data_IF_168011839496
#
_entry.id   IF_168011839496
#
_cell.length_a   1.000
_cell.length_b   1.000
_cell.length_c   1.000
_cell.angle_alpha   90.00
_cell.angle_beta   90.00
_cell.angle_gamma   90.00
#
_symmetry.space_group_name_H-M   'P 1'
#
loop_
_entity.id
_entity.type
_entity.pdbx_description
1 polymer ?
#
# COMPACT_ATOMS: atom_id res chain seq x y z
N UNK A 1 13.50 -11.33 -4.84
CA UNK A 1 14.98 -12.15 -4.93
C UNK A 1 15.60 -11.81 -6.50
N UNK A 2 14.89 -12.03 -7.39
CA UNK A 2 15.10 -11.73 -8.85
C UNK A 2 15.53 -10.72 -9.75
N UNK A 3 14.40 -9.80 -8.64
CA UNK A 3 14.57 -8.46 -8.83
C UNK A 3 15.69 -7.49 -8.29
N UNK A 4 16.29 -8.13 -7.23
CA UNK A 4 17.76 -7.07 -6.48
C UNK A 4 18.96 -7.67 -7.71
N UNK A 5 18.76 -8.89 -8.31
CA UNK A 5 20.26 -9.14 -9.09
C UNK A 5 20.02 -7.83 -10.74
N UNK A 6 18.64 -7.37 -10.56
CA UNK A 6 19.16 -6.36 -11.87
C UNK A 6 19.35 -5.14 -12.00
N UNK A 7 18.88 -4.51 -10.98
CA UNK A 7 19.45 -3.07 -10.46
C UNK A 7 20.72 -2.89 -9.78
N UNK A 8 21.64 -2.04 -10.65
CA UNK A 8 23.51 -2.18 -10.09
C UNK A 8 23.45 -1.50 -9.11
N UNK A 9 24.78 -2.04 -8.22
CA UNK A 9 25.44 -1.28 -6.88
C UNK A 9 25.87 -0.92 -6.72
N UNK A 10 25.48 0.86 -7.17
CA UNK A 10 26.03 2.03 -7.31
C UNK A 10 25.23 3.00 -5.96
N UNK A 11 24.25 2.32 -5.73
CA UNK A 11 24.27 3.79 -4.61
C UNK A 11 22.88 3.16 -4.04
N UNK A 12 23.21 3.34 -2.20
CA UNK A 12 22.48 2.58 -1.09
C UNK A 12 20.99 3.25 -0.85
N UNK A 13 21.17 4.45 -1.75
CA UNK A 13 19.88 5.51 -1.46
C UNK A 13 18.70 4.42 -2.54
N UNK A 14 19.16 4.69 -3.65
CA UNK A 14 18.49 4.11 -5.03
C UNK A 14 18.27 2.51 -4.89
N UNK A 15 18.55 1.73 -3.62
CA UNK A 15 18.42 0.50 -3.19
C UNK A 15 17.26 0.64 -2.16
N UNK A 16 17.19 1.62 -1.49
CA UNK A 16 16.04 1.83 -0.54
C UNK A 16 14.72 2.42 -0.99
N UNK A 17 15.05 2.99 -2.22
CA UNK A 17 13.61 3.63 -2.83
C UNK A 17 13.45 2.81 -3.74
N UNK A 18 14.12 1.76 -4.32
CA UNK A 18 13.71 0.53 -5.40
C UNK A 18 12.89 -0.96 -4.36
N UNK A 19 13.47 -0.94 -3.33
CA UNK A 19 13.09 -1.60 -2.14
C UNK A 19 11.29 -0.99 -2.08
N UNK A 20 10.90 -0.18 -1.55
CA UNK A 20 9.73 0.94 -1.48
C UNK A 20 9.02 0.42 -2.86
N UNK A 21 9.24 0.55 -3.98
CA UNK A 21 8.72 0.20 -5.42
C UNK A 21 8.16 -0.90 -5.51
N UNK A 22 9.25 -1.84 -5.08
CA UNK A 22 8.96 -4.28 -4.85
C UNK A 22 7.55 -3.90 -4.04
N UNK A 23 7.73 -3.29 -3.20
CA UNK A 23 6.92 -3.58 -1.91
C UNK A 23 5.15 -3.15 -2.63
N UNK A 24 5.42 -1.86 -2.80
CA UNK A 24 3.81 -1.37 -3.58
C UNK A 24 3.28 -2.14 -4.51
N UNK A 25 3.65 -3.33 -4.92
CA UNK A 25 3.60 -3.87 -5.94
C UNK A 25 3.21 -5.18 -5.85
N UNK A 26 3.44 -5.59 -4.71
CA UNK A 26 3.99 -6.99 -3.81
C UNK A 26 2.76 -7.73 -2.91
N UNK A 27 2.10 -8.55 -3.36
CA UNK A 27 0.97 -9.02 -2.76
C UNK A 27 1.07 -10.52 -2.63
N UNK A 28 1.88 -10.62 -1.29
CA UNK A 28 2.49 -12.23 -1.19
C UNK A 28 1.35 -13.16 -0.96
N UNK A 29 -0.23 -12.63 0.23
CA UNK A 29 -1.02 -13.31 0.46
C UNK A 29 -2.29 -13.45 -0.78
N UNK A 30 -1.93 -12.84 -1.75
CA UNK A 30 -2.89 -12.19 -2.94
C UNK A 30 -4.47 -12.21 -2.56
N UNK A 31 -4.18 -11.26 -1.05
CA UNK A 31 -5.84 -10.79 -0.73
C UNK A 31 -5.59 -9.24 -1.34
N UNK A 32 -4.85 -8.76 -2.04
CA UNK A 32 -5.60 -7.17 -2.74
C UNK A 32 -5.10 -6.25 -2.34
N UNK A 33 -4.26 -6.30 -1.18
CA UNK A 33 -3.53 -5.52 -0.20
C UNK A 33 -1.99 -5.61 -0.72
N UNK A 34 -1.32 -4.33 -0.87
CA UNK A 34 0.74 -5.02 -1.28
C UNK A 34 0.94 -5.23 0.03
N UNK A 35 2.50 -5.45 0.35
CA UNK A 35 3.30 -5.76 1.10
C UNK A 35 3.29 -4.82 1.92
N UNK A 36 3.33 -3.71 1.27
CA UNK A 36 3.60 -2.06 2.00
C UNK A 36 2.54 -1.48 2.39
N UNK A 37 1.59 -2.01 1.75
CA UNK A 37 0.39 -1.19 3.10
C UNK A 37 0.16 -2.25 4.18
N UNK A 38 0.75 -3.34 3.97
CA UNK A 38 -0.05 -4.22 4.93
C UNK A 38 1.04 -4.15 6.20
N UNK A 39 2.38 -3.60 5.42
CA UNK A 39 3.20 -3.19 6.77
C UNK A 39 2.73 -1.73 7.26
N UNK A 40 2.36 -0.64 6.48
CA UNK A 40 1.40 0.81 7.07
C UNK A 40 0.74 0.17 8.03
N UNK A 41 -0.24 -0.99 7.79
CA UNK A 41 -1.62 -1.37 8.69
C UNK A 41 -1.49 -2.09 9.82
N UNK A 42 0.16 -2.39 9.92
CA UNK A 42 0.90 -3.39 10.84
C UNK A 42 0.36 -5.08 10.81
N UNK A 43 -0.53 -4.96 9.37
CA UNK A 43 -0.90 -6.39 9.49
C UNK A 43 0.15 -7.38 8.99
N UNK A 44 -0.40 -8.60 9.32
CA UNK A 44 0.80 -9.57 8.38
C UNK A 44 1.18 -9.83 6.76
N UNK A 45 1.96 -9.75 6.47
CA UNK A 45 2.29 -9.73 4.63
C UNK A 45 1.87 -11.05 4.12
N UNK A 46 1.60 -11.76 5.63
CA UNK A 46 1.57 -13.40 5.07
C UNK A 46 -0.22 -13.97 4.95
N UNK A 47 -1.08 -12.92 5.71
CA UNK A 47 -2.44 -13.35 5.97
C UNK A 47 -3.24 -12.32 5.39
N UNK A 48 -4.16 -13.18 4.60
CA UNK A 48 -5.10 -12.01 3.39
C UNK A 48 -5.56 -11.52 4.46
N UNK A 49 -5.43 -10.04 4.43
CA UNK A 49 -6.55 -9.36 5.06
C UNK A 49 -7.26 -8.46 4.23
N UNK A 50 -8.58 -7.99 4.59
CA UNK A 50 -9.62 -7.06 4.26
C UNK A 50 -9.49 -5.81 4.29
N UNK A 51 -9.17 -5.04 3.32
CA UNK A 51 -9.60 -3.82 3.16
C UNK A 51 -11.47 -3.26 2.93
N UNK A 52 -11.83 -3.51 3.81
CA UNK A 52 -13.01 -3.73 3.98
C UNK A 52 -12.76 -2.16 5.32
N UNK A 53 -13.30 -0.97 4.33
CA UNK A 53 -13.66 0.35 4.62
C UNK A 53 -12.05 1.26 5.00
N UNK A 54 -11.32 1.59 3.95
CA UNK A 54 -10.68 2.53 4.36
C UNK A 54 -11.40 3.87 4.19
N UNK A 55 -11.32 4.31 5.62
CA UNK A 55 -11.79 5.72 5.70
C UNK A 55 -10.99 7.11 5.49
N UNK A 56 -11.40 7.76 4.29
CA UNK A 56 -10.48 8.92 4.20
C UNK A 56 -11.29 10.31 4.72
N UNK A 57 -10.26 11.15 5.45
CA UNK A 57 -11.02 12.19 6.26
C UNK A 57 -11.20 13.20 5.38
N UNK A 58 -11.83 14.29 5.17
CA UNK A 58 -11.92 15.50 4.29
C UNK A 58 -12.32 16.42 5.23
N UNK A 59 -11.57 17.90 5.21
CA UNK A 59 -12.10 18.84 5.81
C UNK A 59 -12.48 20.02 4.06
N UNK A 60 -14.10 20.61 4.69
CA UNK A 60 -14.18 21.52 3.46
C UNK A 60 -14.08 22.53 4.10
N UNK A 61 -13.38 23.23 3.11
CA UNK A 61 -12.93 24.89 3.30
C UNK A 61 -13.72 25.87 3.03
N UNK A 62 -14.88 26.88 2.95
CA UNK A 62 -15.72 27.22 1.93
C UNK A 62 -15.34 28.80 1.57
N UNK A 63 -15.29 29.35 0.51
CA UNK A 63 -15.17 30.48 -0.05
C UNK A 63 -16.57 31.47 0.36
N UNK A 64 -16.22 32.52 0.28
CA UNK A 64 -17.65 33.78 0.39
C UNK A 64 -18.27 33.56 -0.97
N UNK A 65 -17.97 32.89 -2.10
CA UNK A 65 -18.51 32.56 -3.66
C UNK A 65 -19.30 31.41 -3.64
N UNK A 66 -18.80 30.35 -2.91
CA UNK A 66 -19.64 28.69 -2.74
C UNK A 66 -20.61 29.07 -1.62
N UNK A 67 -20.47 30.16 -0.61
CA UNK A 67 -21.23 29.92 0.87
C UNK A 67 -22.44 31.05 -0.05
N UNK A 68 -22.54 31.86 -0.71
CA UNK A 68 -22.98 32.98 -0.70
C UNK A 68 -24.26 32.00 -2.35
N UNK A 69 -23.46 31.29 -3.46
CA UNK A 69 -23.92 30.29 -4.46
C UNK A 69 -25.61 29.73 -3.33
N UNK A 70 -25.30 28.99 -2.55
CA UNK A 70 -25.89 28.57 -1.94
C UNK A 70 -27.05 29.07 -0.37
N UNK A 71 -27.04 30.40 -0.31
CA UNK A 71 -27.10 31.45 0.35
C UNK A 71 -26.99 30.81 1.76
N UNK A 72 -26.30 30.14 2.08
CA UNK A 72 -25.82 29.43 3.14
C UNK A 72 -26.31 28.47 4.05
N UNK A 73 -26.19 28.21 4.94
CA UNK A 73 -27.04 27.07 5.93
C UNK A 73 -26.68 25.93 5.00
N UNK A 74 -28.36 25.44 5.52
CA UNK A 74 -28.61 23.88 5.56
C UNK A 74 -28.13 23.43 3.72
N UNK A 75 -28.45 24.45 2.76
CA UNK A 75 -28.34 24.10 1.37
C UNK A 75 -26.82 23.83 1.31
N UNK A 76 -26.05 24.18 1.60
CA UNK A 76 -24.52 24.37 1.43
C UNK A 76 -23.88 22.90 2.08
N UNK A 77 -24.06 22.40 3.04
CA UNK A 77 -24.29 21.21 3.86
C UNK A 77 -25.01 20.02 2.79
N UNK A 78 -26.19 20.24 2.79
CA UNK A 78 -26.83 19.32 1.67
C UNK A 78 -25.93 19.13 0.67
N UNK A 79 -25.48 20.08 -0.46
CA UNK A 79 -24.59 19.69 -1.56
C UNK A 79 -23.20 19.10 -1.04
N UNK A 80 -22.66 19.17 -0.09
CA UNK A 80 -21.53 18.58 0.37
C UNK A 80 -21.15 17.39 0.82
N UNK A 81 -22.75 16.86 1.13
CA UNK A 81 -23.00 15.84 1.61
C UNK A 81 -23.68 14.91 0.42
N UNK A 82 -24.39 15.26 -0.45
CA UNK A 82 -24.47 14.80 -2.30
C UNK A 82 -22.87 14.79 -3.01
N UNK A 83 -22.19 15.54 -2.92
CA UNK A 83 -20.58 15.46 -3.34
C UNK A 83 -20.16 14.35 -2.90
N UNK A 84 -20.02 14.20 -1.20
CA UNK A 84 -19.21 12.97 -0.51
C UNK A 84 -19.85 11.94 -0.65
N UNK A 85 -21.44 11.42 -1.04
CA UNK A 85 -22.41 10.50 -1.54
C UNK A 85 -21.93 9.94 -3.04
N UNK A 86 -21.86 11.15 -3.80
CA UNK A 86 -21.43 10.98 -5.17
C UNK A 86 -19.95 10.17 -5.26
N UNK A 87 -19.04 10.67 -4.82
CA UNK A 87 -17.95 10.48 -4.47
C UNK A 87 -17.49 8.75 -3.90
N UNK A 88 -17.87 8.61 -2.75
CA UNK A 88 -18.61 7.12 -2.18
C UNK A 88 -19.15 6.23 -3.37
N UNK A 89 -20.36 7.03 -3.74
CA UNK A 89 -20.57 5.53 -4.68
C UNK A 89 -19.58 5.45 -5.81
N UNK A 90 -18.94 6.54 -6.56
CA UNK A 90 -17.76 5.80 -7.60
C UNK A 90 -17.11 5.08 -6.88
N UNK A 91 -16.21 4.86 -5.55
CA UNK A 91 -15.85 4.25 -5.05
C UNK A 91 -16.19 3.08 -5.11
N UNK A 92 -17.27 2.41 -4.39
CA UNK A 92 -18.00 1.73 -4.53
C UNK A 92 -18.33 0.82 -5.31
N UNK A 93 -18.98 1.67 -6.91
CA UNK A 93 -19.34 0.93 -7.58
C UNK A 93 -17.80 0.12 -8.49
N UNK A 94 -16.79 0.15 -8.27
CA UNK A 94 -15.36 -0.18 -8.73
C UNK A 94 -14.87 -1.17 -7.72
N UNK A 95 -15.39 -2.04 -6.80
CA UNK A 95 -15.43 -2.37 -5.53
C UNK A 95 -14.18 -1.87 -4.69
N UNK A 96 -14.10 -0.76 -4.83
CA UNK A 96 -12.73 -0.42 -3.44
C UNK A 96 -13.48 0.00 -2.54
N UNK A 97 -13.00 -0.23 -1.67
CA UNK A 97 -13.71 -0.17 0.22
C UNK A 97 -13.39 1.09 0.46
N UNK A 98 -13.32 2.05 0.08
CA UNK A 98 -12.94 3.93 0.22
C UNK A 98 -13.80 4.48 0.21
N UNK A 99 -14.19 5.38 1.86
CA UNK A 99 -15.32 5.90 2.12
C UNK A 99 -14.50 7.38 2.64
N UNK A 100 -14.96 8.43 1.64
CA UNK A 100 -14.49 9.61 2.35
C UNK A 100 -15.94 10.21 3.43
N UNK A 101 -15.45 10.57 4.19
CA UNK A 101 -15.86 11.02 5.71
C UNK A 101 -15.77 12.76 5.74
N UNK A 102 -16.63 13.62 5.67
CA UNK A 102 -16.47 15.30 6.17
C UNK A 102 -16.02 15.06 8.07
N UNK A 103 -15.36 15.74 8.11
CA UNK A 103 -15.03 15.82 9.07
C UNK A 103 -14.95 17.19 10.20
N UNK A 104 -15.31 18.48 9.13
CA UNK A 104 -15.37 19.76 9.35
C UNK A 104 -15.68 20.17 8.12
N UNK A 105 -16.86 21.21 8.29
CA UNK A 105 -16.52 22.44 7.30
C UNK A 105 -16.64 23.96 8.10
N UNK A 106 -15.47 24.76 7.28
CA UNK A 106 -14.68 25.70 7.63
C UNK A 106 -15.24 26.98 6.75
N UNK A 107 -15.96 28.10 6.98
CA UNK A 107 -16.59 28.95 6.06
C UNK A 107 -15.08 30.10 6.32
N UNK A 108 -14.45 30.38 5.28
CA UNK A 108 -13.76 31.15 5.34
C UNK A 108 -13.52 32.71 4.66
N UNK A 109 -12.62 33.89 4.42
CA UNK A 109 -13.11 34.67 3.87
C UNK A 109 -13.46 34.84 2.32
N UNK A 110 -13.18 35.96 1.44
CA UNK A 110 -13.62 36.50 0.46
C UNK A 110 -12.76 36.01 -0.90
N UNK A 111 -12.90 35.11 -1.56
CA UNK A 111 -12.36 34.52 -2.46
C UNK A 111 -12.58 34.64 -3.64
N UNK A 112 -13.15 36.05 -4.24
CA UNK A 112 -13.79 36.05 -5.10
C UNK A 112 -12.92 36.93 -6.15
N UNK A 113 -11.80 37.44 -5.38
CA UNK A 113 -10.39 37.78 -6.02
C UNK A 113 -9.35 37.02 -6.71
N UNK A 114 -9.91 35.47 -6.26
CA UNK A 114 -9.14 34.34 -6.53
C UNK A 114 -9.09 33.59 -7.45
N UNK A 115 -8.21 33.08 -8.47
CA UNK A 115 -8.26 32.08 -9.44
C UNK A 115 -8.30 30.72 -8.95
N UNK A 116 -8.67 29.19 -9.30
CA UNK A 116 -8.78 28.06 -8.76
C UNK A 116 -6.72 28.20 -8.93
N UNK A 117 -5.88 28.54 -9.23
CA UNK A 117 -4.52 28.19 -9.00
C UNK A 117 -4.12 29.04 -8.06
N UNK A 118 -5.03 29.87 -7.92
CA UNK A 118 -4.23 31.42 -6.78
C UNK A 118 -5.17 30.81 -5.37
N UNK A 119 -6.09 30.00 -5.56
CA UNK A 119 -6.49 29.43 -4.63
C UNK A 119 -5.62 28.35 -3.75
N UNK A 120 -5.44 27.34 -4.78
CA UNK A 120 -4.59 26.11 -4.85
C UNK A 120 -3.24 26.81 -3.59
N UNK A 121 -2.60 27.76 -4.26
CA UNK A 121 -1.49 28.02 -3.67
C UNK A 121 -1.67 28.21 -2.36
N UNK A 122 -2.60 29.46 -2.29
CA UNK A 122 -2.88 30.20 -1.02
C UNK A 122 -3.39 29.12 0.07
N UNK A 123 -3.89 28.00 -0.53
CA UNK A 123 -4.45 26.79 1.08
C UNK A 123 -3.06 25.99 0.75
N UNK A 124 -1.85 26.01 0.25
CA UNK A 124 -0.82 25.25 0.45
C UNK A 124 0.20 26.05 1.27
N UNK A 125 0.30 27.17 0.84
CA UNK A 125 0.82 27.92 1.77
C UNK A 125 0.45 28.53 2.70
N UNK A 126 -0.67 28.48 3.15
CA UNK A 126 -1.50 28.93 4.73
C UNK A 126 -1.25 30.35 4.79
N UNK A 127 -1.77 30.64 3.47
CA UNK A 127 -2.13 32.14 3.27
C UNK A 127 -3.28 33.09 2.91
N UNK A 128 -3.68 34.58 3.43
CA UNK A 128 -4.55 34.83 2.53
C UNK A 128 -5.63 34.49 3.25
N UNK A 129 -6.66 34.18 2.95
CA UNK A 129 -8.14 33.55 3.92
C UNK A 129 -7.74 32.14 4.00
N UNK A 130 -6.47 31.45 4.46
CA UNK A 130 -6.09 30.03 5.00
C UNK A 130 -5.48 30.29 6.20
N UNK A 131 -5.05 31.73 6.03
CA UNK A 131 -4.32 31.89 7.28
C UNK A 131 -4.08 31.49 8.55
N UNK A 132 -5.91 30.88 8.86
CA UNK A 132 -5.97 31.35 10.48
C UNK A 132 -6.50 29.59 10.48
N UNK A 133 -6.57 28.97 9.23
CA UNK A 133 -7.09 27.49 8.95
C UNK A 133 -6.61 26.81 10.50
N UNK A 134 -5.11 26.66 10.00
CA UNK A 134 -4.91 25.37 11.28
C UNK A 134 -5.33 25.81 12.79
N UNK A 135 -5.83 26.80 12.96
CA UNK A 135 -6.23 27.70 14.37
C UNK A 135 -7.79 27.17 14.46
N UNK A 136 -8.38 26.47 13.28
CA UNK A 136 -9.96 26.84 13.14
C UNK A 136 -9.99 24.72 13.08
N UNK A 137 -9.18 24.25 13.38
CA UNK A 137 -9.69 22.41 12.77
C UNK A 137 -9.82 22.22 14.37
N UNK A 138 -10.48 21.32 14.67
CA UNK A 138 -10.66 20.68 15.68
C UNK A 138 -10.00 19.53 15.74
N UNK A 139 -9.38 18.60 14.77
CA UNK A 139 -8.51 17.66 14.31
C UNK A 139 -8.11 17.92 12.46
N UNK A 140 -6.48 17.38 12.58
CA UNK A 140 -6.14 17.41 11.32
C UNK A 140 -7.15 16.11 10.86
N UNK A 141 -7.65 16.86 9.25
CA UNK A 141 -7.85 15.76 8.41
C UNK A 141 -6.60 15.23 7.37
N UNK A 142 -6.90 13.98 6.87
CA UNK A 142 -6.29 13.69 5.48
C UNK A 142 -6.38 14.91 4.29
N UNK A 143 -7.26 14.89 3.81
CA UNK A 143 -7.48 15.68 2.83
C UNK A 143 -8.24 16.89 2.90
N UNK A 144 -8.14 18.38 2.12
CA UNK A 144 -8.60 19.18 2.44
C UNK A 144 -9.62 19.63 1.28
N UNK A 145 -10.72 20.35 0.99
CA UNK A 145 -11.08 20.32 -0.11
C UNK A 145 -11.86 21.93 0.11
N UNK A 146 -11.40 22.92 -0.86
CA UNK A 146 -12.02 24.43 -0.53
C UNK A 146 -13.27 24.17 -2.18
N UNK A 147 -14.51 24.83 -1.34
CA UNK A 147 -15.02 24.73 -2.11
C UNK A 147 -15.34 26.43 -2.94
N UNK A 148 -15.43 26.61 -3.77
CA UNK A 148 -15.58 27.76 -4.97
C UNK A 148 -16.46 27.60 -5.47
N UNK A 149 -16.82 28.61 -6.18
CA UNK A 149 -17.71 28.60 -7.38
C UNK A 149 -16.88 28.31 -9.15
N UNK A 150 -17.64 27.89 -9.89
CA UNK A 150 -16.99 27.65 -11.30
C UNK A 150 -16.61 29.40 -11.88
N UNK A 151 -17.49 30.18 -11.95
CA UNK A 151 -16.79 31.86 -12.03
C UNK A 151 -15.70 32.57 -11.77
N UNK A 152 -15.70 31.96 -10.27
CA UNK A 152 -14.19 32.32 -9.52
C UNK A 152 -12.91 31.43 -9.62
N UNK A 153 -13.05 30.51 -9.34
CA UNK A 153 -11.87 29.23 -9.78
C UNK A 153 -11.66 29.21 -11.22
N UNK A 154 -12.14 29.98 -12.22
CA UNK A 154 -12.30 29.51 -13.47
C UNK A 154 -12.05 27.90 -14.19
N UNK A 155 -12.21 26.95 -13.32
CA UNK A 155 -12.40 25.43 -13.92
C UNK A 155 -13.45 25.23 -12.89
N UNK A 156 -13.30 23.65 -13.37
CA UNK A 156 -14.28 23.00 -12.79
C UNK A 156 -14.13 22.50 -11.02
N UNK A 157 -12.34 22.43 -11.31
CA UNK A 157 -11.89 21.66 -10.00
C UNK A 157 -10.06 21.94 -10.35
N UNK A 158 -9.24 21.90 -9.70
CA UNK A 158 -8.00 21.71 -9.54
C UNK A 158 -7.42 20.99 -8.02
N UNK A 159 -6.26 20.26 -8.24
CA UNK A 159 -5.69 19.79 -6.79
C UNK A 159 -4.23 19.44 -7.54
N UNK A 160 -3.44 19.20 -6.40
CA UNK A 160 -1.87 18.84 -6.61
C UNK A 160 -2.17 17.18 -7.06
N UNK A 161 -1.79 16.69 -7.85
CA UNK A 161 -1.06 15.17 -8.73
C UNK A 161 -0.23 14.81 -7.42
N UNK A 162 -0.23 14.01 -6.84
CA UNK A 162 0.90 13.52 -5.87
C UNK A 162 1.14 11.97 -6.92
N UNK A 163 2.49 11.54 -5.86
CA UNK A 163 2.76 10.31 -6.30
C UNK A 163 3.92 10.22 -8.33
N UNK A 164 4.10 11.95 -8.71
CA UNK A 164 4.37 11.62 -10.01
C UNK A 164 5.56 10.64 -10.56
N UNK A 165 6.19 10.20 -9.05
CA UNK A 165 7.33 9.33 -9.94
C UNK A 165 7.10 7.88 -10.44
N UNK A 166 5.76 7.77 -10.17
CA UNK A 166 5.21 6.24 -11.26
C UNK A 166 5.99 5.06 -10.37
N UNK A 167 6.39 5.15 -8.64
CA UNK A 167 6.89 4.51 -7.79
C UNK A 167 5.33 3.52 -6.83
N UNK A 168 4.48 3.82 -6.86
CA UNK A 168 3.33 3.47 -5.91
C UNK A 168 2.69 3.89 -4.86
N UNK A 169 4.34 5.42 -4.20
CA UNK A 169 4.30 5.77 -3.50
C UNK A 169 3.42 7.40 -3.38
N UNK A 170 3.09 7.61 -1.97
CA UNK A 170 2.42 9.69 -2.21
C UNK A 170 3.55 10.18 -1.73
N UNK A 171 4.13 10.96 -1.70
CA UNK A 171 5.14 11.92 -1.44
C UNK A 171 4.73 12.72 -0.32
N UNK A 172 4.55 11.83 0.89
CA UNK A 172 4.28 12.38 2.34
C UNK A 172 4.99 13.58 2.52
N UNK A 173 6.33 13.54 2.51
CA UNK A 173 7.22 14.76 3.20
C UNK A 173 6.48 15.81 2.36
N UNK A 174 6.03 15.98 0.81
CA UNK A 174 5.08 17.07 0.07
C UNK A 174 4.08 17.25 1.06
N UNK A 175 2.92 16.27 1.24
CA UNK A 175 1.90 16.39 1.63
C UNK A 175 1.60 17.12 3.07
N UNK A 176 2.66 16.47 4.11
CA UNK A 176 2.86 17.34 4.80
C UNK A 176 3.40 18.75 5.43
N UNK A 177 4.53 18.85 4.65
CA UNK A 177 5.64 20.07 4.91
C UNK A 177 4.83 21.23 4.19
N UNK A 178 4.42 20.50 2.94
CA UNK A 178 3.86 21.61 1.79
C UNK A 178 2.28 21.93 1.70
N UNK A 179 1.17 21.12 2.22
CA UNK A 179 -0.08 21.57 2.13
C UNK A 179 -0.69 20.79 0.98
N UNK A 180 0.16 19.78 -0.10
CA UNK A 180 -0.65 19.21 -1.13
C UNK A 180 -1.63 17.92 -1.00
N UNK A 181 -1.83 18.28 0.19
CA UNK A 181 -3.45 17.24 0.10
C UNK A 181 -4.68 18.08 -0.25
N UNK A 182 -4.40 19.56 -0.94
CA UNK A 182 -5.82 20.29 -0.92
C UNK A 182 -5.83 20.07 -2.60
N UNK A 183 -7.33 20.36 -3.06
CA UNK A 183 -8.30 20.02 -3.50
C UNK A 183 -9.24 21.79 -4.01
N UNK A 184 -9.17 21.89 -4.98
CA UNK A 184 -10.78 23.24 -4.96
C UNK A 184 -11.03 22.44 -5.69
N UNK A 185 -12.60 22.62 -5.41
CA UNK A 185 -13.54 22.32 -6.70
C UNK A 185 -14.83 22.97 -6.50
N UNK A 186 -15.37 23.67 -7.94
CA UNK A 186 -16.46 24.45 -7.70
C UNK A 186 -17.93 23.03 -7.78
N UNK A 187 -18.09 23.68 -6.49
CA UNK A 187 -19.40 23.60 -6.36
C UNK A 187 -20.54 23.39 -7.40
N UNK A 188 -20.39 23.90 -7.97
CA UNK A 188 -21.59 24.54 -8.75
C UNK A 188 -21.34 23.21 -10.15
N UNK A 189 -20.57 22.52 -10.39
CA UNK A 189 -19.70 22.08 -11.59
C UNK A 189 -20.53 20.35 -11.63
N UNK A 190 -20.17 19.46 -11.96
CA UNK A 190 -20.64 18.24 -12.17
C UNK A 190 -20.54 17.35 -10.81
N UNK A 191 -21.33 16.60 -10.49
CA UNK A 191 -21.24 15.74 -9.44
C UNK A 191 -19.99 15.19 -9.10
N UNK A 192 -19.46 14.96 -9.82
CA UNK A 192 -17.56 14.00 -10.02
C UNK A 192 -16.80 14.85 -9.99
N UNK A 193 -17.05 16.30 -10.10
CA UNK A 193 -15.89 16.87 -9.85
C UNK A 193 -15.12 16.96 -8.58
N UNK A 194 -16.10 16.79 -6.99
CA UNK A 194 -15.01 16.24 -6.01
C UNK A 194 -14.18 14.65 -6.17
N UNK A 195 -14.83 13.74 -6.39
CA UNK A 195 -14.04 12.44 -6.88
C UNK A 195 -12.93 12.50 -7.99
N UNK A 196 -12.98 13.37 -9.10
CA UNK A 196 -12.21 13.86 -9.84
C UNK A 196 -10.93 14.62 -9.22
N UNK A 197 -11.00 15.81 -8.44
CA UNK A 197 -9.84 16.28 -8.03
C UNK A 197 -9.12 15.02 -6.84
N UNK A 198 -10.35 14.67 -5.79
CA UNK A 198 -9.41 13.63 -5.22
C UNK A 198 -8.41 12.61 -5.75
N UNK A 199 -9.11 12.34 -6.91
CA UNK A 199 -8.35 11.35 -7.47
C UNK A 199 -7.09 11.59 -8.07
N UNK A 200 -6.98 13.03 -8.19
CA UNK A 200 -5.40 13.55 -8.27
C UNK A 200 -4.43 13.49 -7.04
N UNK A 201 -5.19 13.96 -5.77
CA UNK A 201 -4.40 13.97 -4.36
C UNK A 201 -3.83 12.13 -4.09
N UNK A 202 -4.87 11.04 -4.52
CA UNK A 202 -4.43 9.70 -4.67
C UNK A 202 -3.59 9.57 -5.65
N UNK A 203 -2.88 10.22 -6.60
CA UNK A 203 -1.97 9.66 -7.33
C UNK A 203 -2.29 9.44 -8.97
N UNK A 204 -3.70 9.80 -9.40
CA UNK A 204 -4.42 9.37 -10.73
C UNK A 204 -4.02 10.62 -11.61
N UNK A 205 -3.75 10.93 -12.85
CA UNK A 205 -3.53 11.69 -13.48
C UNK A 205 -4.95 11.15 -14.41
N UNK A 206 -5.30 12.46 -15.69
CA UNK A 206 -5.57 12.31 -17.05
C UNK A 206 -5.43 11.47 -17.91
N UNK A 207 -6.20 10.89 -18.86
CA UNK A 207 -6.13 10.15 -19.60
C UNK A 207 -4.47 10.41 -20.27
N UNK A 208 -4.63 9.01 -20.89
CA UNK A 208 -3.18 9.73 -22.27
C UNK A 208 -3.16 10.48 -23.30
N UNK A 209 -4.69 10.69 -23.07
CA UNK A 209 -4.51 11.60 -24.70
C UNK A 209 -4.90 12.60 -24.18
N UNK A 210 -5.08 12.85 -22.92
CA UNK A 210 -4.99 14.49 -22.52
C UNK A 210 -3.61 15.11 -21.84
N UNK A 211 -2.72 13.86 -21.82
CA UNK A 211 -1.57 14.28 -21.58
C UNK A 211 -0.47 15.09 -22.41
N UNK A 212 -0.16 15.90 -22.36
CA UNK A 212 0.68 17.07 -23.51
C UNK A 212 2.39 16.16 -23.66
N UNK A 213 2.45 15.12 -22.89
CA UNK A 213 3.97 14.77 -22.34
C UNK A 213 3.67 13.20 -21.71
N UNK A 214 4.79 12.80 -21.05
CA UNK A 214 4.92 11.80 -20.30
C UNK A 214 3.92 11.70 -19.29
N UNK A 215 2.93 10.66 -18.55
CA UNK A 215 2.31 10.09 -17.87
C UNK A 215 3.16 10.46 -16.64
N UNK A 216 2.79 11.31 -15.75
CA UNK A 216 2.92 11.70 -14.52
C UNK A 216 1.80 11.23 -13.56
N UNK A 217 2.26 10.35 -12.78
CA UNK A 217 1.07 9.33 -11.79
C UNK A 217 1.99 8.48 -10.69
N UNK A 218 1.17 8.31 -9.77
CA UNK A 218 1.74 7.19 -8.85
C UNK A 218 2.21 5.84 -9.29
N UNK A 219 1.18 5.45 -10.46
CA UNK A 219 1.50 4.08 -11.80
C UNK A 219 1.63 4.63 -12.79
N UNK A 220 2.35 4.01 -14.20
CA UNK A 220 2.18 4.40 -15.73
C UNK A 220 0.52 3.74 -15.86
N UNK A 221 -0.01 3.38 -15.07
CA UNK A 221 -1.37 2.86 -15.97
C UNK A 221 -2.35 3.49 -14.60
N UNK A 222 -1.72 4.45 -13.99
CA UNK A 222 -2.97 5.11 -12.98
C UNK A 222 -3.90 6.89 -13.83
N UNK A 223 -3.71 5.81 -15.02
CA UNK A 223 -4.86 7.14 -15.79
C UNK A 223 -6.24 7.00 -15.99
N UNK A 224 -7.32 7.99 -16.39
CA UNK A 224 -8.11 7.87 -17.08
C UNK A 224 -8.03 7.65 -18.21
N UNK A 225 -9.35 6.73 -18.61
CA UNK A 225 -9.44 6.19 -19.92
C UNK A 225 -10.90 6.60 -20.47
N UNK A 226 -10.74 6.63 -22.36
CA UNK A 226 -12.04 6.92 -22.76
C UNK A 226 -11.82 6.38 -24.41
N UNK A 227 -13.06 5.97 -24.94
CA UNK A 227 -13.32 5.84 -26.52
C UNK A 227 -14.00 6.82 -27.09
N UNK A 228 -13.59 7.79 -28.17
CA UNK A 228 -14.36 8.63 -28.69
C UNK A 228 -15.27 8.06 -29.00
N UNK A 229 -16.70 9.18 -28.94
CA UNK A 229 -18.27 9.68 -29.40
C UNK A 229 -18.33 7.96 -28.94
N UNK A 230 -18.24 7.45 -27.37
CA UNK A 230 -18.62 6.19 -26.80
C UNK A 230 -18.59 6.46 -25.58
N UNK A 231 -17.81 6.39 -24.52
CA UNK A 231 -17.72 6.77 -23.42
C UNK A 231 -16.03 7.21 -22.80
N UNK A 232 -16.14 7.97 -21.09
CA UNK A 232 -14.77 8.51 -20.56
C UNK A 232 -15.06 8.12 -19.02
N UNK A 233 -13.80 7.64 -18.73
CA UNK A 233 -13.98 7.23 -16.76
C UNK A 233 -13.99 8.46 -16.47
N UNK A 234 -14.02 9.12 -15.19
CA UNK A 234 -13.80 9.80 -14.07
C UNK A 234 -12.68 10.80 -14.23
N UNK A 235 -11.32 10.11 -14.61
CA UNK A 235 -10.24 10.98 -14.92
C UNK A 235 -10.12 11.18 -16.16
N UNK A 236 -10.93 11.18 -17.16
CA UNK A 236 -10.98 11.36 -18.80
C UNK A 236 -11.76 12.45 -19.14
N UNK A 237 -11.31 14.36 -19.62
CA UNK A 237 -12.82 14.66 -20.31
C UNK A 237 -13.25 14.14 -21.33
N UNK A 238 -14.60 14.37 -21.07
CA UNK A 238 -15.62 14.38 -22.37
C UNK A 238 -15.19 14.69 -23.60
N UNK A 239 -14.91 15.84 -23.63
CA UNK A 239 -14.42 16.96 -24.78
C UNK A 239 -13.09 16.48 -25.52
N UNK A 240 -12.22 15.58 -24.50
CA UNK A 240 -10.94 15.04 -25.48
C UNK A 240 -11.19 13.90 -25.96
N UNK A 241 -13.25 13.09 -25.54
CA UNK A 241 -13.45 12.48 -26.46
C UNK A 241 -14.21 12.59 -27.67
N UNK A 242 -14.36 13.65 -28.04
CA UNK A 242 -15.29 13.93 -29.03
C UNK A 242 -16.81 14.15 -28.03
N UNK A 243 -16.83 14.63 -27.02
CA UNK A 243 -17.89 14.55 -26.04
C UNK A 243 -18.57 13.30 -25.80
N UNK A 244 -18.08 12.34 -25.44
CA UNK A 244 -18.38 10.57 -25.29
C UNK A 244 -18.61 11.01 -24.27
N UNK A 245 -20.18 10.10 -23.29
CA UNK A 245 -20.50 9.77 -22.07
C UNK A 245 -19.44 9.56 -21.34
N UNK A 246 -19.92 10.72 -20.01
CA UNK A 246 -19.39 10.38 -18.91
C UNK A 246 -19.71 8.89 -18.12
N UNK A 247 -19.33 8.46 -18.20
CA UNK A 247 -18.79 7.48 -16.41
C UNK A 247 -18.85 7.49 -15.03
N UNK A 248 -18.87 7.11 -14.24
CA UNK A 248 -19.44 7.68 -12.71
C UNK A 248 -18.50 7.01 -11.94
N UNK A 249 -17.55 6.19 -12.41
CA UNK A 249 -16.13 5.38 -11.88
C UNK A 249 -14.85 5.52 -12.73
N UNK A 250 -14.22 5.32 -11.85
CA UNK A 250 -12.22 5.03 -12.44
C UNK A 250 -12.39 4.17 -13.75
N UNK A 251 -10.99 4.64 -14.07
CA UNK A 251 -11.18 3.04 -14.73
C UNK A 251 -10.36 1.79 -14.52
N UNK A 252 -10.95 0.77 -15.42
CA UNK A 252 -10.56 -0.79 -14.95
C UNK A 252 -11.24 -1.50 -16.11
N UNK A 253 -10.12 -2.41 -16.21
CA UNK A 253 -10.47 -3.37 -17.55
C UNK A 253 -11.12 -4.45 -16.94
N UNK A 254 -11.95 -4.60 -15.50
CA UNK A 254 -12.66 -5.58 -14.85
C UNK A 254 -14.58 -4.88 -14.94
N UNK A 255 -14.51 -4.12 -15.87
CA UNK A 255 -15.91 -3.76 -15.82
C UNK A 255 -16.15 -3.40 -17.31
N UNK A 256 -17.44 -3.12 -17.45
CA UNK A 256 -17.85 -3.14 -18.82
C UNK A 256 -18.60 -1.70 -19.35
N UNK A 257 -18.13 -0.71 -19.89
CA UNK A 257 -18.59 0.50 -20.18
C UNK A 257 -18.96 0.38 -21.88
N UNK A 258 -19.74 1.65 -21.94
CA UNK A 258 -20.64 2.09 -23.33
C UNK A 258 -21.49 3.13 -23.43
N UNK A 259 -21.38 4.10 -23.56
CA UNK A 259 -23.00 5.18 -23.73
C UNK A 259 -24.12 4.50 -24.28
N UNK A 260 -24.82 5.30 -23.89
CA UNK A 260 -26.27 4.93 -24.91
C UNK A 260 -26.22 4.83 -26.04
N UNK A 261 -26.66 3.14 -26.56
CA UNK A 261 -26.76 2.40 -27.95
C UNK A 261 -25.00 2.53 -28.67
N UNK A 262 -24.03 2.35 -27.73
CA UNK A 262 -22.57 2.35 -27.99
C UNK A 262 -22.34 1.26 -27.92
N UNK A 263 -21.34 0.56 -28.81
CA UNK A 263 -20.44 -0.49 -28.54
C UNK A 263 -20.14 -0.48 -27.27
N UNK A 264 -20.24 -1.82 -26.52
CA UNK A 264 -19.65 -2.41 -25.05
C UNK A 264 -17.79 -3.17 -25.51
N UNK A 265 -17.48 -1.99 -23.98
CA UNK A 265 -15.46 -2.32 -24.46
C UNK A 265 -15.50 -2.20 -22.58
N UNK A 266 -14.05 -2.90 -21.98
CA UNK A 266 -13.07 -2.78 -21.13
C UNK A 266 -13.86 -1.16 -20.71
N UNK A 267 -13.80 -0.77 -19.48
CA UNK A 267 -13.43 0.59 -18.94
C UNK A 267 -12.24 1.23 -18.99
N UNK A 268 -10.92 0.07 -19.03
CA UNK A 268 -9.63 0.39 -18.96
C UNK A 268 -8.97 -0.50 -19.91
N UNK A 269 -7.81 -0.14 -19.44
CA UNK A 269 -6.41 -1.39 -20.36
C UNK A 269 -5.87 -1.42 -18.81
N UNK A 270 -5.57 -3.06 -18.92
CA UNK A 270 -4.94 -3.89 -17.57
C UNK A 270 -3.48 -3.44 -17.41
N UNK A 271 -3.13 -3.34 -16.48
CA UNK A 271 -2.04 -2.73 -15.70
C UNK A 271 -0.85 -3.38 -16.17
N UNK A 272 -0.66 -4.43 -16.68
CA UNK A 272 0.47 -5.17 -17.30
C UNK A 272 0.78 -4.82 -18.84
N UNK A 273 0.08 -4.28 -19.48
CA UNK A 273 0.19 -2.94 -20.58
C UNK A 273 1.17 -1.71 -20.31
N UNK A 274 2.23 -1.21 -20.35
CA UNK A 274 3.02 -0.71 -19.24
C UNK A 274 2.68 1.00 -20.72
N UNK A 275 2.50 0.64 -21.39
CA UNK A 275 2.49 1.43 -22.76
C UNK A 275 1.22 2.00 -22.88
N UNK A 276 -0.16 1.09 -22.71
CA UNK A 276 -1.48 1.52 -23.11
C UNK A 276 -2.28 1.46 -21.53
N UNK A 277 -1.82 0.99 -20.61
CA UNK A 277 -2.68 0.70 -19.55
C UNK A 277 -3.26 2.16 -18.79
N UNK A 278 -4.74 1.56 -18.69
CA UNK A 278 -5.09 2.59 -17.86
C UNK A 278 -6.25 1.90 -16.71
N UNK A 279 -5.97 1.97 -15.50
CA UNK A 279 -6.43 0.79 -14.49
C UNK A 279 -6.36 1.80 -13.44
N UNK A 280 -6.73 3.32 -13.20
CA UNK A 280 -6.44 3.79 -11.92
C UNK A 280 -7.22 3.21 -10.57
N UNK A 281 -8.30 1.61 -10.63
CA UNK A 281 -8.82 1.29 -9.55
C UNK A 281 -7.82 0.34 -8.70
N UNK A 282 -6.39 0.17 -9.57
CA UNK A 282 -5.50 -0.55 -8.60
C UNK A 282 -4.49 0.23 -8.34
N UNK A 283 -4.55 1.38 -9.00
CA UNK A 283 -3.86 2.48 -8.44
C UNK A 283 -4.26 2.61 -6.77
N UNK A 284 -5.34 3.22 -6.81
CA UNK A 284 -6.23 3.21 -5.61
C UNK A 284 -6.04 2.70 -4.79
N UNK A 285 -6.59 1.27 -5.33
CA UNK A 285 -6.13 0.32 -3.73
C UNK A 285 -4.77 0.40 -3.05
N UNK A 286 -3.84 0.76 -3.96
CA UNK A 286 -2.30 1.17 -2.89
C UNK A 286 -2.26 2.26 -2.42
N UNK A 287 -2.77 3.55 -2.81
CA UNK A 287 -2.72 5.17 -2.34
C UNK A 287 -3.94 5.45 -1.57
N UNK A 288 -5.14 4.22 -1.33
CA UNK A 288 -6.14 5.14 -0.57
C UNK A 288 -5.73 4.85 0.94
N UNK A 289 -5.03 3.99 1.26
CA UNK A 289 -4.88 3.53 2.48
C UNK A 289 -3.34 4.25 3.03
N UNK A 290 -2.48 4.72 1.78
CA UNK A 290 -1.61 6.03 2.22
C UNK A 290 -2.15 7.71 2.59
N UNK A 291 -3.24 7.84 2.08
CA UNK A 291 -4.07 8.93 1.84
C UNK A 291 -4.63 9.01 3.59
N UNK A 292 -5.23 7.87 3.84
CA UNK A 292 -5.85 7.86 5.12
C UNK A 292 -5.20 7.80 6.58
N UNK A 293 -3.99 7.40 6.38
CA UNK A 293 -2.87 7.84 7.24
C UNK A 293 -2.31 9.53 7.73
N UNK A 294 -2.57 10.16 6.30
CA UNK A 294 -2.09 11.20 6.48
C UNK A 294 -2.69 12.63 7.91
N UNK A 295 -3.60 11.98 8.57
CA UNK A 295 -4.06 13.19 9.62
C UNK A 295 -3.41 12.35 11.03
N UNK A 296 -2.93 11.47 10.49
CA UNK A 296 -2.71 10.42 11.79
C UNK A 296 -1.24 10.32 12.39
N UNK A 297 -0.33 10.58 11.27
CA UNK A 297 0.60 10.58 10.53
C UNK A 297 1.06 9.08 10.61
N UNK A 298 1.86 8.83 9.65
CA UNK A 298 2.72 6.69 9.34
C UNK A 298 2.91 6.12 10.30
N UNK A 299 2.82 4.88 10.65
CA UNK A 299 3.03 4.20 11.37
C UNK A 299 4.80 4.20 11.02
N UNK A 300 5.02 3.78 11.95
CA UNK A 300 6.88 3.55 11.92
C UNK A 300 6.65 2.11 11.00
N UNK A 301 7.96 2.06 10.58
CA UNK A 301 8.04 0.85 9.55
C UNK A 301 9.36 0.08 10.64
N UNK A 302 9.15 -0.45 10.89
CA UNK A 302 9.73 -1.61 11.96
C UNK A 302 10.65 -2.75 10.55
N UNK A 303 11.67 -3.08 10.27
CA UNK A 303 12.32 -4.32 9.78
C UNK A 303 13.17 -4.71 10.65
N UNK A 304 13.33 -5.98 10.51
CA UNK A 304 13.72 -7.08 11.00
C UNK A 304 15.24 -7.30 10.32
N UNK A 305 16.65 -7.00 10.98
CA UNK A 305 17.58 -7.05 10.52
C UNK A 305 18.30 -8.62 11.10
N UNK A 306 19.00 -9.27 9.80
CA UNK A 306 19.40 -10.54 10.10
C UNK A 306 18.10 -11.76 9.21
N UNK A 307 18.73 -12.62 10.24
CA UNK A 307 17.44 -14.36 9.91
C UNK A 307 16.18 -14.41 9.96
N UNK A 308 15.04 -14.48 9.43
CA UNK A 308 13.89 -15.06 9.91
C UNK A 308 13.07 -16.52 9.06
N UNK A 309 13.10 -17.31 9.56
CA UNK A 309 13.52 -17.61 11.10
C UNK A 309 14.61 -17.41 11.26
N UNK A 310 14.82 -16.99 12.94
CA UNK A 310 15.97 -17.70 13.71
C UNK A 310 16.12 -18.59 14.29
N UNK A 311 17.15 -19.32 13.89
CA UNK A 311 17.74 -20.69 14.60
C UNK A 311 18.57 -20.53 15.98
N UNK A 312 17.99 -20.63 17.19
CA UNK A 312 18.56 -20.62 18.08
C UNK A 312 18.50 -22.13 19.46
N UNK A 313 19.30 -22.16 20.07
CA UNK A 313 19.93 -23.26 21.03
C UNK A 313 18.48 -22.96 22.32
N UNK A 314 18.33 -22.11 22.92
CA UNK A 314 18.21 -21.12 24.18
C UNK A 314 17.08 -19.71 23.74
N UNK A 315 15.60 -19.87 24.05
CA UNK A 315 14.97 -18.97 23.79
C UNK A 315 15.45 -17.42 24.74
N UNK A 316 16.55 -17.74 25.80
CA UNK A 316 17.05 -16.73 25.95
C UNK A 316 18.32 -15.52 25.31
N UNK A 317 18.47 -16.26 24.19
CA UNK A 317 19.55 -15.81 23.65
C UNK A 317 18.78 -15.00 22.64
N UNK A 318 17.22 -14.87 22.25
CA UNK A 318 16.72 -13.90 21.63
C UNK A 318 16.87 -12.80 22.23
N UNK A 319 17.54 -12.29 23.26
CA UNK A 319 17.71 -11.13 23.95
C UNK A 319 17.82 -10.03 22.88
N UNK A 320 18.27 -9.83 21.85
CA UNK A 320 19.37 -9.27 21.31
C UNK A 320 18.39 -8.40 20.20
N UNK A 321 18.09 -6.86 20.22
CA UNK A 321 17.52 -5.93 19.14
C UNK A 321 18.11 -5.85 18.02
N UNK A 322 17.53 -6.82 17.23
CA UNK A 322 17.94 -7.12 15.49
C UNK A 322 16.57 -6.40 14.94
N UNK A 323 16.45 -5.49 15.19
CA UNK A 323 15.69 -4.41 14.21
C UNK A 323 16.13 -3.15 13.96
N UNK A 324 15.53 -2.03 13.08
CA UNK A 324 15.53 -1.30 12.84
C UNK A 324 13.94 -0.76 12.55
N UNK A 325 13.96 1.19 12.98
CA UNK A 325 13.05 1.60 12.81
C UNK A 325 12.95 2.95 12.18
N UNK A 326 12.14 2.67 11.07
CA UNK A 326 12.15 4.96 10.06
C UNK A 326 10.51 4.88 10.49
N UNK A 327 10.81 6.25 10.60
CA UNK A 327 9.41 7.04 10.48
C UNK A 327 9.89 8.00 9.52
N UNK A 328 8.43 8.34 8.88
CA UNK A 328 8.67 9.56 7.81
C UNK A 328 9.13 10.60 8.53
N UNK A 329 8.14 11.36 9.77
CA UNK A 329 8.04 12.74 10.35
C UNK A 329 9.18 12.63 11.31
N UNK A 330 9.79 11.41 11.85
CA UNK A 330 10.78 11.25 13.01
C UNK A 330 12.79 11.40 12.40
N UNK A 331 12.10 10.70 11.43
CA UNK A 331 13.24 9.60 10.48
C UNK A 331 13.56 8.35 11.55
N UNK A 332 15.16 8.23 11.76
CA UNK A 332 15.42 7.05 12.62
C UNK A 332 15.42 6.56 13.85
N UNK A 333 14.07 6.13 14.20
CA UNK A 333 13.41 5.92 15.29
C UNK A 333 13.86 4.74 16.16
N UNK A 334 14.97 3.67 15.28
CA UNK A 334 15.54 2.41 15.93
C UNK A 334 15.73 2.32 17.43
N UNK A 335 16.07 3.18 17.75
CA UNK A 335 16.57 3.13 19.50
C UNK A 335 15.62 3.03 20.11
N UNK A 336 13.94 3.61 19.68
CA UNK A 336 12.91 3.51 20.84
C UNK A 336 12.32 2.16 20.80
N UNK A 337 12.73 1.17 19.77
CA UNK A 337 12.18 -0.42 19.35
C UNK A 337 12.26 -1.31 20.80
N UNK A 338 11.14 -1.05 21.17
CA UNK A 338 11.00 -2.43 22.31
C UNK A 338 10.47 -3.93 21.75
N UNK A 339 10.99 -5.15 22.68
CA UNK A 339 10.52 -6.23 22.10
C UNK A 339 10.12 -7.02 23.25
N UNK A 340 9.14 -7.89 22.79
CA UNK A 340 8.79 -9.16 23.84
C UNK A 340 9.06 -10.65 22.81
N UNK A 341 9.01 -11.20 24.27
CA UNK A 341 9.14 -13.02 23.48
C UNK A 341 7.84 -13.73 23.71
N UNK A 342 7.18 -14.46 23.17
CA UNK A 342 5.84 -14.77 22.88
C UNK A 342 5.97 -16.13 22.08
N UNK A 343 5.55 -17.40 23.41
CA UNK A 343 6.10 -18.72 23.23
C UNK A 343 4.68 -19.12 22.10
N UNK A 344 4.46 -20.19 21.51
CA UNK A 344 3.73 -20.23 20.55
C UNK A 344 2.99 -21.93 20.95
N UNK A 345 2.38 -22.54 21.18
CA UNK A 345 1.94 -23.24 21.95
C UNK A 345 0.85 -23.83 20.78
N UNK A 346 0.65 -23.86 19.37
CA UNK A 346 0.17 -24.05 18.41
C UNK A 346 0.34 -25.18 17.70
N UNK A 347 0.26 -26.61 17.74
CA UNK A 347 1.03 -27.80 16.50
C UNK A 347 0.59 -27.40 15.13
N UNK A 348 -0.12 -25.71 14.34
CA UNK A 348 0.06 -25.69 13.73
C UNK A 348 0.81 -24.86 12.81
N UNK A 349 1.96 -24.35 13.78
CA UNK A 349 3.29 -23.71 13.34
C UNK A 349 4.22 -24.18 13.55
N UNK A 350 5.31 -24.23 12.94
CA UNK A 350 6.78 -24.81 12.71
C UNK A 350 7.64 -23.76 13.52
N UNK A 351 7.07 -23.55 14.40
CA UNK A 351 8.29 -22.30 15.39
C UNK A 351 7.72 -22.10 16.85
N UNK A 352 8.99 -21.97 17.62
CA UNK A 352 8.79 -22.42 18.61
C UNK A 352 8.10 -20.99 19.42
N UNK A 353 8.58 -19.84 19.34
CA UNK A 353 8.53 -18.42 19.83
C UNK A 353 8.07 -17.27 18.45
N UNK A 354 7.54 -16.15 18.95
CA UNK A 354 7.71 -15.16 17.94
C UNK A 354 8.09 -13.97 18.51
N UNK A 355 9.29 -13.19 18.04
CA UNK A 355 10.00 -12.21 18.80
C UNK A 355 9.09 -10.82 17.97
N UNK A 356 8.50 -10.08 18.88
CA UNK A 356 7.20 -9.24 18.59
C UNK A 356 8.20 -7.94 18.80
N UNK A 357 8.03 -7.12 17.87
CA UNK A 357 8.88 -5.98 18.06
C UNK A 357 7.53 -4.24 18.06
N UNK A 358 8.12 -3.63 18.75
CA UNK A 358 7.20 -2.78 18.80
C UNK A 358 8.36 -0.94 19.05
N UNK A 359 7.65 0.43 18.12
CA UNK A 359 8.15 1.12 18.54
C UNK A 359 7.13 2.35 18.49
N UNK A 360 7.52 3.33 19.02
CA UNK A 360 5.81 4.41 18.62
C UNK A 360 6.65 5.89 18.30
N UNK A 361 6.11 6.42 17.73
CA UNK A 361 6.74 7.72 17.19
C UNK A 361 6.65 8.71 18.02
N UNK A 362 6.92 10.04 17.66
CA UNK A 362 6.38 11.60 18.58
C UNK A 362 4.53 11.88 18.33
N UNK A 363 3.97 11.29 17.45
CA UNK A 363 2.73 11.40 17.25
C UNK A 363 1.76 10.39 18.45
N UNK A 364 2.33 9.36 18.53
CA UNK A 364 2.13 8.06 19.38
C UNK A 364 1.47 6.80 18.46
N UNK A 365 1.59 6.74 17.24
CA UNK A 365 1.57 5.70 16.09
C UNK A 365 2.80 4.61 16.61
N UNK A 366 2.19 3.43 16.48
CA UNK A 366 2.78 2.60 16.84
C UNK A 366 3.43 1.15 15.94
N UNK A 367 4.33 1.31 15.82
CA UNK A 367 4.84 0.57 14.36
C UNK A 367 5.32 -1.22 15.10
N UNK A 368 4.77 -1.86 14.23
CA UNK A 368 5.29 -3.39 14.70
C UNK A 368 6.00 -4.17 13.39
N UNK A 369 6.62 -5.41 14.29
CA UNK A 369 7.06 -6.31 13.43
C UNK A 369 7.33 -7.63 14.33
N UNK A 370 7.26 -8.85 13.64
CA UNK A 370 7.60 -9.95 14.70
C UNK A 370 8.77 -11.15 13.52
N UNK A 371 9.78 -11.66 14.36
CA UNK A 371 10.32 -12.86 13.81
C UNK A 371 10.17 -14.15 14.29
N UNK A 372 9.85 -15.12 13.56
CA UNK A 372 9.97 -16.20 14.00
C UNK A 372 11.57 -17.03 14.55
N UNK A 373 11.02 -17.84 15.50
CA UNK A 373 11.90 -18.50 16.41
C UNK A 373 11.79 -19.87 16.55
N UNK A 374 13.05 -20.75 16.09
CA UNK A 374 13.07 -22.21 16.70
C UNK A 374 14.52 -22.47 17.29
N UNK A 375 13.53 -23.27 17.97
CA UNK A 375 14.54 -23.95 19.31
C UNK A 375 14.99 -25.20 18.69
N UNK A 376 16.39 -25.04 18.15
CA UNK A 376 17.21 -26.22 18.02
C UNK A 376 17.49 -26.67 19.37
N UNK A 377 17.22 -28.34 19.75
CA UNK A 377 17.56 -28.78 20.93
C UNK A 377 19.11 -28.93 21.10
N UNK A 378 19.63 -29.57 20.08
CA UNK A 378 21.21 -29.26 20.14
C UNK A 378 21.57 -28.61 19.07
N UNK A 379 22.93 -27.98 19.16
CA UNK A 379 24.01 -28.29 18.03
C UNK A 379 24.44 -29.28 17.44
N UNK A 380 24.12 -29.82 17.05
CA UNK A 380 24.25 -31.47 16.35
C UNK A 380 25.23 -31.26 15.06
N UNK A 381 26.38 -31.76 15.31
CA UNK A 381 26.97 -31.25 13.46
C UNK A 381 27.34 -33.29 13.96
N UNK A 382 26.99 -34.05 12.86
CA UNK A 382 26.98 -34.80 12.92
C UNK A 382 28.05 -35.64 12.43
N UNK A 383 28.95 -35.08 11.11
CA UNK A 383 29.68 -35.12 10.38
C UNK A 383 30.87 -34.98 10.53
N UNK A 384 31.04 -33.27 11.42
CA UNK A 384 32.31 -32.61 11.93
C UNK A 384 32.33 -31.68 10.63
N UNK A 385 31.24 -30.90 9.65
CA UNK A 385 32.03 -30.36 8.69
C UNK A 385 31.88 -28.86 8.72
N UNK A 386 31.26 -28.80 9.55
CA UNK A 386 30.95 -27.48 10.26
C UNK A 386 29.27 -27.06 9.59
N UNK A 387 28.61 -27.42 9.49
CA UNK A 387 26.97 -27.13 8.71
C UNK A 387 26.39 -28.22 10.16
N UNK A 388 25.24 -27.56 10.37
CA UNK A 388 24.62 -28.31 11.61
C UNK A 388 23.51 -29.13 10.77
N UNK A 389 23.17 -30.34 11.92
CA UNK A 389 22.31 -31.49 10.72
C UNK A 389 20.92 -30.92 10.49
N UNK A 390 20.05 -29.50 11.19
CA UNK A 390 19.33 -28.89 10.83
C UNK A 390 19.10 -28.44 9.00
N UNK A 391 20.32 -28.03 8.79
CA UNK A 391 20.45 -27.79 7.29
C UNK A 391 21.05 -28.02 6.55
N UNK A 392 22.23 -29.07 6.85
CA UNK A 392 22.82 -30.35 6.49
C UNK A 392 21.71 -31.00 6.02
N UNK A 393 22.01 -31.50 4.09
CA UNK A 393 21.35 -32.38 3.11
C UNK A 393 21.81 -33.57 2.93
N UNK A 394 22.87 -34.23 4.33
CA UNK A 394 23.49 -35.44 4.02
C UNK A 394 24.21 -35.37 5.49
N UNK A 395 23.64 -35.86 6.59
CA UNK A 395 23.79 -35.41 8.29
C UNK A 395 25.25 -35.89 8.30
N UNK A 396 25.25 -37.39 7.77
CA UNK A 396 26.88 -37.75 8.35
C UNK A 396 27.46 -38.23 7.30
N UNK A 397 27.32 -37.64 5.96
CA UNK A 397 28.29 -37.21 4.95
C UNK A 397 28.88 -38.35 4.13
N UNK A 398 27.76 -39.23 4.23
CA UNK A 398 28.01 -40.29 3.57
C UNK A 398 28.16 -40.52 2.25
N UNK A 399 27.50 -39.78 1.69
CA UNK A 399 26.95 -39.70 0.16
C UNK A 399 25.40 -39.41 0.11
N UNK A 400 24.70 -39.68 0.94
CA UNK A 400 23.02 -40.14 0.69
C UNK A 400 22.44 -39.11 1.64
N UNK A 401 21.41 -38.14 1.28
CA UNK A 401 20.63 -37.13 1.47
C UNK A 401 19.71 -37.65 2.47
N UNK A 402 19.81 -37.13 3.27
CA UNK A 402 18.82 -37.54 4.66
C UNK A 402 17.58 -38.10 4.09
N UNK A 403 16.86 -36.93 3.39
CA UNK A 403 15.17 -37.55 2.88
C UNK A 403 15.46 -38.87 1.86
N UNK A 404 16.64 -39.46 1.45
CA UNK A 404 16.61 -40.34 1.03
C UNK A 404 17.54 -41.67 1.43
N UNK A 405 17.90 -41.16 2.71
CA UNK A 405 18.49 -42.73 3.85
C UNK A 405 17.55 -42.89 4.95
N UNK A 406 17.93 -44.24 5.22
CA UNK A 406 17.37 -44.63 5.65
C UNK A 406 17.56 -44.95 7.75
N UNK A 407 18.79 -43.92 7.76
CA UNK A 407 20.14 -43.82 8.71
C UNK A 407 20.39 -42.38 8.37
N UNK A 408 20.05 -41.53 8.52
CA UNK A 408 20.57 -39.75 8.49
C UNK A 408 22.23 -39.57 9.36
N UNK A 409 21.76 -40.55 10.17
CA UNK A 409 23.25 -39.91 11.18
C UNK A 409 24.02 -40.73 11.53
N UNK A 410 24.05 -42.11 10.85
CA UNK A 410 25.15 -43.76 10.67
C UNK A 410 25.51 -43.90 9.16
N UNK A 411 27.19 -42.34 9.42
CA UNK A 411 27.54 -42.79 7.88
C UNK A 411 28.09 -43.99 7.26
N UNK A 412 27.93 -45.20 8.11
CA UNK A 412 28.20 -46.73 7.76
C UNK A 412 26.95 -47.36 7.52
N UNK A 413 25.28 -46.88 7.29
CA UNK A 413 24.22 -47.42 6.99
C UNK A 413 23.89 -46.58 6.04
N UNK A 414 22.84 -46.39 4.86
CA UNK A 414 22.13 -45.69 4.24
C UNK A 414 20.60 -46.61 3.54
N UNK A 415 20.89 -47.73 3.91
CA UNK A 415 19.31 -48.49 3.07
C UNK A 415 18.90 -49.39 4.21
N UNK A 416 17.58 -50.13 4.50
CA UNK A 416 17.05 -50.66 5.21
C UNK A 416 15.53 -51.34 4.24
N UNK A 417 16.09 -52.28 3.74
CA UNK A 417 15.18 -53.49 2.38
C UNK A 417 14.17 -53.53 2.87
N UNK A 418 14.15 -54.21 4.49
CA UNK A 418 13.15 -54.80 5.43
C UNK A 418 12.13 -54.16 5.89
N UNK A 419 13.03 -53.03 6.39
CA UNK A 419 12.36 -51.67 6.92
C UNK A 419 12.40 -52.33 8.62
N UNK A 420 13.06 -53.26 9.14
CA UNK A 420 13.29 -53.63 10.31
C UNK A 420 14.29 -52.53 11.83
N UNK A 421 14.50 -51.60 11.12
CA UNK A 421 15.33 -50.77 11.69
C UNK A 421 17.03 -51.15 11.86
N UNK A 422 17.36 -52.23 10.89
CA UNK A 422 18.93 -52.85 11.02
C UNK A 422 19.82 -52.18 9.63
N UNK A 423 20.49 -51.35 9.33
CA UNK A 423 20.75 -51.55 7.98
C UNK A 423 21.39 -52.82 7.59
N UNK A 424 21.56 -52.26 6.50
CA UNK A 424 21.63 -53.31 4.99
C UNK A 424 23.49 -54.27 5.21
N UNK A 425 24.14 -52.92 6.24
CA UNK A 425 26.10 -53.48 6.19
C UNK A 425 25.84 -54.06 7.63
N UNK A 426 25.18 -53.94 8.31
CA UNK A 426 24.76 -54.82 9.65
C UNK A 426 23.87 -55.93 9.60
N UNK A 427 22.85 -55.85 8.92
CA UNK A 427 22.17 -57.18 8.97
C UNK A 427 22.88 -58.10 8.16
N UNK A 428 22.21 -59.73 8.31
CA UNK A 428 22.92 -60.43 7.66
C UNK A 428 21.50 -61.25 6.87
N UNK A 429 20.38 -61.07 6.36
CA UNK A 429 19.37 -61.27 5.73
C UNK A 429 18.46 -59.94 5.61
N UNK A 430 19.24 -58.99 4.88
CA UNK A 430 18.61 -57.59 3.99
C UNK A 430 17.10 -57.37 4.18
N UNK A 431 17.00 -58.94 3.43
CA UNK A 431 15.12 -58.79 2.93
C UNK A 431 13.92 -59.30 3.89
N UNK A 432 14.94 -60.10 4.31
CA UNK A 432 14.05 -61.06 5.99
C UNK A 432 13.48 -62.14 4.92
N UNK A 433 14.18 -62.97 4.07
CA UNK A 433 13.49 -64.42 3.42
C UNK A 433 14.30 -65.47 3.69
N UNK A 434 14.46 -65.20 4.77
CA UNK A 434 15.49 -66.32 5.87
C UNK A 434 16.31 -67.09 4.97
N UNK A 435 17.08 -66.50 3.34
CA UNK A 435 18.61 -66.68 3.46
C UNK A 435 19.80 -65.81 3.69
N UNK A 436 20.32 -66.29 4.16
CA UNK A 436 21.55 -65.29 4.43
C UNK A 436 22.31 -64.58 3.07
N UNK A 437 22.32 -63.01 3.07
CA UNK A 437 23.19 -62.51 1.87
C UNK A 437 24.76 -62.60 1.85
#
# INVERSE_FOLDING_TARGET
YYRLATFGQDNKDSLAATWTNIDTLTDFDGDGVSDYNERILGSPVAIASTLDNIIIEVAFTVGSSANAHFFGGDNLDASIVQQVESANTAFKDVGLGIELVNVGTYILGDDSSLDGSAVLAASEARTGIFADLDSMLTRQPDLFVHLSTKAVADTGGIATLNGGLNDGIIDYKNLYSKGNNFAVVAIDNSSTTLVHEVGHLMGVSHSRKQAQGPITATFPWAVGYGINDNFTTIMAYESSFNDAFGMRFFSTPDRVCGGPNKTKSACGIDASDFINGAHSVKSLRVTALQISTVSNGLLPFVSIVGDDPLYISDANLASTLNAKAIDVEDGDISTSITFNLVKINSPLKDYDYEQHYFVTDSEGNIGTAFRKIIIIAEDTDTDGDGIFDYIDEDDDNDGVVDVSDAFPLDAAESNDTDSDGTGNNADTDDDNDTVLD
#
